data_IF_531403363808
#
_entry.id   IF_531403363808
#
_cell.length_a   1.000
_cell.length_b   1.000
_cell.length_c   1.000
_cell.angle_alpha   90.00
_cell.angle_beta   90.00
_cell.angle_gamma   90.00
#
_symmetry.space_group_name_H-M   'P 1'
#
loop_
_entity.id
_entity.type
_entity.pdbx_description
1 polymer ?
#
# COMPACT_ATOMS: atom_id res chain seq x y z
N UNK A 1 5.59 -9.29 3.02
CA UNK A 1 5.72 -10.24 2.05
C UNK A 1 4.99 -11.72 2.18
N UNK A 2 5.43 -12.60 3.59
CA UNK A 2 4.74 -13.33 3.50
C UNK A 2 3.29 -13.93 3.95
N UNK A 3 2.44 -12.14 3.93
CA UNK A 3 1.63 -12.30 3.90
C UNK A 3 0.60 -12.51 2.21
N UNK A 4 1.24 -12.01 1.23
CA UNK A 4 1.26 -11.93 -0.15
C UNK A 4 1.37 -13.51 -0.69
N UNK A 5 2.15 -14.39 -0.47
CA UNK A 5 2.86 -15.66 -0.75
C UNK A 5 1.84 -16.26 -0.31
N UNK A 6 1.59 -16.30 0.81
CA UNK A 6 0.53 -17.18 2.17
C UNK A 6 -1.01 -17.04 0.82
N UNK A 7 -1.39 -15.89 0.53
CA UNK A 7 -2.86 -15.98 -0.07
C UNK A 7 -2.74 -16.31 -1.42
N UNK A 8 -1.42 -16.36 -1.97
CA UNK A 8 -1.54 -16.61 -3.08
C UNK A 8 -1.55 -18.30 -3.35
N UNK A 9 -0.46 -18.67 -2.40
CA UNK A 9 -0.25 -20.68 -2.33
C UNK A 9 -1.82 -21.03 -1.56
N UNK A 10 -2.24 -20.44 -1.22
CA UNK A 10 -4.15 -20.92 -0.89
C UNK A 10 -5.22 -20.55 -2.07
N UNK A 11 -4.40 -19.93 -2.94
CA UNK A 11 -5.42 -19.78 -4.06
C UNK A 11 -6.09 -18.30 -4.11
N UNK A 12 -6.22 -17.58 -3.39
CA UNK A 12 -7.01 -16.84 -2.95
C UNK A 12 -7.00 -16.13 -4.36
N UNK A 13 -7.59 -15.50 -4.68
CA UNK A 13 -7.54 -14.73 -6.12
C UNK A 13 -9.24 -14.19 -5.92
N UNK A 14 -9.79 -12.99 -7.05
CA UNK A 14 -11.00 -12.62 -7.60
C UNK A 14 -12.14 -13.16 -7.44
N UNK A 15 -12.92 -12.80 -7.21
CA UNK A 15 -14.36 -12.97 -6.90
C UNK A 15 -14.50 -14.32 -5.77
N UNK A 16 -13.52 -14.78 -4.97
CA UNK A 16 -13.66 -15.86 -4.10
C UNK A 16 -14.77 -15.66 -3.54
N UNK A 17 -16.01 -16.27 -3.11
CA UNK A 17 -16.87 -16.28 -2.25
C UNK A 17 -18.54 -16.31 -3.45
N UNK A 18 -19.50 -15.54 -2.78
CA UNK A 18 -20.73 -15.56 -3.05
C UNK A 18 -21.46 -14.25 -3.45
N UNK A 19 -22.51 -13.75 -3.68
CA UNK A 19 -23.01 -12.49 -4.14
C UNK A 19 -23.14 -11.28 -3.05
N UNK A 20 -23.10 -11.51 -1.90
CA UNK A 20 -22.98 -11.11 -0.51
C UNK A 20 -21.09 -10.54 0.00
N UNK A 21 -20.53 -11.84 -0.29
CA UNK A 21 -19.33 -11.54 0.42
C UNK A 21 -18.38 -12.00 -1.13
N UNK A 22 -16.88 -10.90 -1.48
CA UNK A 22 -16.42 -11.59 -2.40
C UNK A 22 -15.00 -11.47 -1.65
N UNK A 23 -13.87 -12.65 -1.59
CA UNK A 23 -12.44 -12.42 -0.94
C UNK A 23 -12.04 -12.05 -2.58
N UNK A 24 -10.45 -11.80 -1.87
CA UNK A 24 -9.21 -11.96 -3.24
C UNK A 24 -8.75 -10.29 -3.73
N UNK A 25 -8.54 -9.10 -2.71
CA UNK A 25 -7.80 -7.90 -3.22
C UNK A 25 -6.62 -7.71 -2.52
N UNK A 26 -6.01 -7.50 -2.96
CA UNK A 26 -4.61 -6.65 -2.22
C UNK A 26 -4.36 -5.71 -1.60
N UNK A 27 -4.67 -5.40 -0.29
CA UNK A 27 -4.42 -3.74 0.25
C UNK A 27 -3.24 -3.31 0.90
N UNK A 28 -2.67 -2.58 -0.04
CA UNK A 28 -0.99 -1.64 0.05
C UNK A 28 -1.37 -0.07 1.06
N UNK A 29 -0.08 0.02 1.67
CA UNK A 29 -0.64 1.16 2.49
C UNK A 29 0.64 1.97 1.84
N UNK A 30 0.89 3.13 1.45
CA UNK A 30 2.02 3.80 1.05
C UNK A 30 2.61 4.63 2.07
N UNK A 31 1.31 5.13 2.64
CA UNK A 31 1.50 6.06 4.03
C UNK A 31 0.36 5.63 4.81
N UNK A 32 0.60 7.11 6.22
CA UNK A 32 0.01 7.20 7.25
C UNK A 32 -1.54 7.98 6.45
N UNK A 33 -1.83 9.26 7.28
CA UNK A 33 -2.98 9.84 7.31
C UNK A 33 -2.54 11.58 7.49
N UNK A 34 -3.33 12.28 7.40
CA UNK A 34 -3.23 13.92 7.51
C UNK A 34 -3.22 14.40 9.24
N UNK A 35 -4.13 13.62 9.73
CA UNK A 35 -4.64 14.24 10.98
C UNK A 35 -3.47 13.36 12.28
N UNK A 36 -3.09 12.55 12.15
CA UNK A 36 -1.57 12.16 13.04
C UNK A 36 -0.53 12.57 12.14
N UNK A 37 -0.74 13.44 11.64
CA UNK A 37 0.84 14.04 10.53
C UNK A 37 1.78 12.53 9.81
N UNK A 38 1.17 11.70 9.59
CA UNK A 38 1.87 10.39 9.42
C UNK A 38 1.58 9.92 7.61
N UNK A 39 1.05 11.19 7.08
CA UNK A 39 1.20 10.78 5.33
C UNK A 39 2.40 11.76 4.99
N UNK A 40 3.19 10.99 3.71
CA UNK A 40 4.37 11.00 3.43
C UNK A 40 3.86 12.19 2.65
N UNK A 41 4.90 13.51 2.79
CA UNK A 41 4.84 14.97 2.26
C UNK A 41 6.25 15.23 1.81
N UNK A 42 6.65 15.59 0.86
CA UNK A 42 7.91 16.41 -0.27
C UNK A 42 8.14 17.52 1.26
N UNK A 43 7.21 18.52 1.57
CA UNK A 43 7.89 19.19 2.50
C UNK A 43 7.24 19.14 4.20
N UNK A 44 8.25 19.50 5.13
CA UNK A 44 7.54 19.25 6.28
C UNK A 44 6.65 19.55 6.97
N UNK A 45 5.95 19.01 8.17
CA UNK A 45 4.62 19.15 8.53
C UNK A 45 5.06 20.79 9.10
N UNK A 46 3.96 21.73 8.88
CA UNK A 46 4.55 23.03 10.06
C UNK A 46 4.52 23.01 11.54
N UNK A 47 5.48 23.27 11.72
CA UNK A 47 5.96 23.56 12.84
C UNK A 47 6.46 22.02 13.33
N UNK A 48 7.05 21.60 12.42
CA UNK A 48 7.76 19.84 12.29
C UNK A 48 8.67 20.28 11.49
N UNK A 49 10.30 20.45 11.63
CA UNK A 49 10.88 20.92 10.78
C UNK A 49 11.50 19.76 10.04
N UNK A 50 11.32 18.61 10.68
CA UNK A 50 11.78 17.30 10.52
C UNK A 50 11.22 16.08 10.36
N UNK A 51 9.57 16.50 10.49
CA UNK A 51 8.48 15.30 10.16
C UNK A 51 7.93 15.31 8.76
N UNK A 52 8.24 14.46 8.33
CA UNK A 52 7.76 14.47 6.77
C UNK A 52 6.88 13.36 6.60
N UNK A 53 5.94 12.62 7.70
CA UNK A 53 5.96 11.96 7.60
C UNK A 53 6.07 10.45 7.57
N UNK A 54 5.08 9.01 7.52
CA UNK A 54 6.12 7.94 7.08
C UNK A 54 5.74 6.99 6.14
N UNK A 55 6.83 6.75 5.58
CA UNK A 55 6.87 5.47 4.34
C UNK A 55 6.38 4.15 5.15
N UNK A 56 4.95 3.36 4.64
CA UNK A 56 4.48 2.11 5.22
C UNK A 56 5.81 1.17 4.59
N UNK A 57 5.39 0.90 2.27
CA UNK A 57 5.54 0.29 1.85
C UNK A 57 6.62 1.20 1.03
N UNK A 58 7.97 0.67 0.62
CA UNK A 58 8.62 1.67 -0.02
C UNK A 58 8.16 1.37 -1.42
N UNK A 59 8.14 2.11 -2.88
CA UNK A 59 7.92 2.39 -3.80
C UNK A 59 8.14 0.88 -4.50
N UNK A 60 9.22 0.85 -4.66
CA UNK A 60 9.95 -0.82 -5.21
C UNK A 60 9.43 -2.04 -5.12
N UNK A 61 9.04 -1.89 -3.69
CA UNK A 61 8.14 -3.09 -2.62
C UNK A 61 6.95 -2.96 -3.32
N UNK A 62 6.63 -2.28 -3.64
CA UNK A 62 4.90 -1.97 -3.74
C UNK A 62 4.65 -2.68 -5.05
N UNK A 63 5.38 -1.99 -5.87
CA UNK A 63 5.57 -2.34 -7.53
C UNK A 63 5.34 -4.05 -7.37
N UNK A 64 6.59 -4.45 -7.44
CA UNK A 64 6.53 -5.74 -6.86
C UNK A 64 5.42 -6.62 -6.56
N UNK A 65 5.15 -6.04 -5.39
CA UNK A 65 3.87 -6.93 -4.72
C UNK A 65 2.44 -6.41 -5.49
N UNK A 66 2.66 -5.37 -5.83
CA UNK A 66 1.21 -5.12 -7.10
C UNK A 66 1.15 -6.01 -8.75
N UNK A 67 2.61 -6.35 -9.46
CA UNK A 67 2.70 -7.39 -10.23
C UNK A 67 2.20 -8.68 -9.61
N UNK A 68 3.10 -9.10 -8.89
CA UNK A 68 2.91 -10.08 -8.59
C UNK A 68 1.35 -10.92 -8.06
N UNK A 69 0.63 -9.45 -7.80
CA UNK A 69 -0.40 -9.79 -6.86
C UNK A 69 -1.37 -9.80 -8.29
N UNK A 70 -1.28 -8.47 -9.17
CA UNK A 70 -2.14 -8.48 -10.40
C UNK A 70 -1.45 -9.98 -11.61
N UNK A 71 -0.28 -10.52 -11.57
CA UNK A 71 -0.52 -12.29 -11.80
C UNK A 71 -0.81 -13.06 -11.55
N UNK A 72 -1.12 -12.91 -10.00
CA UNK A 72 -1.87 -14.00 -9.38
C UNK A 72 -3.50 -13.75 -9.29
N UNK A 73 -3.87 -12.91 -10.20
CA UNK A 73 -5.47 -12.50 -9.52
C UNK A 73 -5.85 -12.20 -8.78
N UNK A 74 -5.34 -11.47 -7.89
CA UNK A 74 -5.51 -10.37 -6.54
C UNK A 74 -6.13 -9.13 -7.04
N UNK A 75 -6.86 -8.33 -7.71
CA UNK A 75 -6.99 -6.86 -7.81
C UNK A 75 -6.14 -6.03 -6.93
N UNK A 76 -4.78 -5.38 -6.96
CA UNK A 76 -4.85 -4.27 -5.46
C UNK A 76 -5.02 -3.09 -5.15
N UNK A 77 -5.86 -2.70 -4.41
CA UNK A 77 -5.32 -1.09 -3.63
C UNK A 77 -4.80 -0.51 -3.04
N UNK A 78 -4.39 0.45 -3.06
CA UNK A 78 -2.92 1.45 -2.28
C UNK A 78 -4.09 2.57 -1.69
N UNK A 79 -3.79 2.35 -0.42
CA UNK A 79 -4.01 3.79 0.16
C UNK A 79 -2.92 4.95 0.55
N UNK A 80 -3.25 6.04 -0.35
CA UNK A 80 -1.87 6.87 -0.41
C UNK A 80 -2.81 8.75 -0.36
N UNK A 81 -2.28 9.37 1.24
CA UNK A 81 -2.35 10.59 1.29
C UNK A 81 -1.78 11.50 1.18
N UNK A 82 -0.55 11.32 1.16
CA UNK A 82 0.68 12.04 0.60
C UNK A 82 1.07 12.61 -0.30
N UNK A 83 1.62 13.46 -0.77
CA UNK A 83 2.01 13.82 -1.95
C UNK A 83 3.07 13.15 -2.90
N UNK A 84 2.89 12.82 -3.92
CA UNK A 84 3.75 12.21 -5.26
C UNK A 84 5.13 11.89 -5.19
N UNK A 85 6.00 11.83 -3.99
CA UNK A 85 7.20 12.31 -3.66
C UNK A 85 7.88 10.70 -2.81
N UNK A 86 7.20 9.64 -2.96
CA UNK A 86 7.38 8.25 -2.39
C UNK A 86 8.67 7.76 -3.19
N UNK A 87 9.90 8.40 -4.06
CA UNK A 87 10.65 7.60 -4.35
C UNK A 87 11.80 7.78 -3.73
N UNK A 88 12.14 9.75 -3.34
CA UNK A 88 13.20 10.00 -2.48
C UNK A 88 13.05 10.86 -1.76
N UNK A 89 13.11 10.82 -0.54
CA UNK A 89 13.54 11.61 0.48
C UNK A 89 14.48 12.50 0.30
N UNK A 90 14.59 13.74 0.24
CA UNK A 90 16.00 14.44 0.02
C UNK A 90 17.19 14.56 1.53
#
# INVERSE_FOLDING_TARGET
MAQLDDALGLGLRVALGDQWLRSGGLKLFADGALGPRTAAMLAPYQNEPDNYGITVVDKEDMVDMAKRASVGGLPTSVHAIGDPGFSEKP
#
